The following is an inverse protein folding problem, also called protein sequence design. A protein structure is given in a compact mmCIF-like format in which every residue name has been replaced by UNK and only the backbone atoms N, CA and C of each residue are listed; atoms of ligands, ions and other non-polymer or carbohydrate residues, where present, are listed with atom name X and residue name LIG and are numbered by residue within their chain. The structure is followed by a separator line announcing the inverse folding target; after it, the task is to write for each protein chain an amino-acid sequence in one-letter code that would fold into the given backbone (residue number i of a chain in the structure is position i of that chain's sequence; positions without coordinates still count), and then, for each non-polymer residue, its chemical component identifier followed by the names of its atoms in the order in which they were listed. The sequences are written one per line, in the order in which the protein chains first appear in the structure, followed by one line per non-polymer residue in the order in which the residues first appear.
data_IF_743926518491
#
_entry.id   IF_743926518491
#
_cell.length_a   1.000
_cell.length_b   1.000
_cell.length_c   1.000
_cell.angle_alpha   90.00
_cell.angle_beta   90.00
_cell.angle_gamma   90.00
#
_symmetry.space_group_name_H-M   'P 1'
#
loop_
_entity.id
_entity.type
_entity.pdbx_description
1 polymer ?
#
# COMPACT_ATOMS: atom_id res chain seq x y z
N UNK A 1 9.11 2.91 1.63
CA UNK A 1 9.64 2.65 0.85
C UNK A 1 8.91 2.50 -0.18
N UNK A 2 9.76 2.97 -1.38
CA UNK A 2 9.28 3.49 -2.80
C UNK A 2 8.78 2.22 -3.51
N UNK A 3 7.55 2.10 -3.76
CA UNK A 3 7.39 1.39 -4.84
C UNK A 3 6.42 2.17 -6.29
N UNK A 4 6.48 3.20 -5.86
CA UNK A 4 5.99 3.74 -7.14
C UNK A 4 6.26 3.86 -8.61
N UNK A 5 6.04 3.80 -9.76
CA UNK A 5 6.39 3.72 -11.20
C UNK A 5 6.20 2.18 -11.93
N UNK A 6 5.53 1.47 -11.11
CA UNK A 6 6.11 0.23 -11.26
C UNK A 6 4.82 -0.56 -12.30
N UNK A 7 4.65 -2.10 -12.45
CA UNK A 7 3.75 -2.13 -12.96
C UNK A 7 2.68 -3.37 -12.26
N UNK A 8 2.99 -3.31 -11.08
CA UNK A 8 2.03 -3.98 -9.98
C UNK A 8 0.83 -4.19 -10.51
N UNK A 9 -0.13 -4.97 -10.23
CA UNK A 9 -1.84 -5.13 -10.60
C UNK A 9 -2.43 -5.56 -9.42
N UNK A 10 -3.64 -5.81 -9.32
CA UNK A 10 -4.68 -6.12 -8.53
C UNK A 10 -4.68 -5.33 -7.36
N UNK A 11 -5.22 -6.29 -6.35
CA UNK A 11 -5.52 -5.85 -4.98
C UNK A 11 -4.35 -5.56 -3.98
N UNK A 12 -4.34 -4.53 -3.03
CA UNK A 12 -3.21 -4.52 -2.13
C UNK A 12 -3.93 -5.66 -1.57
N UNK A 13 -2.83 -6.16 -0.47
CA UNK A 13 -2.95 -7.34 0.26
C UNK A 13 -2.73 -6.86 1.53
N UNK A 14 -3.93 -7.67 2.06
CA UNK A 14 -4.06 -7.40 3.76
C UNK A 14 -2.54 -7.32 4.77
N UNK A 15 -1.90 -8.25 3.88
CA UNK A 15 -0.53 -8.74 4.83
C UNK A 15 0.25 -6.93 4.95
N UNK A 16 0.46 -6.25 4.53
CA UNK A 16 0.93 -4.78 4.76
C UNK A 16 0.37 -4.78 6.51
N UNK A 17 -1.29 -5.16 7.10
CA UNK A 17 -0.57 -4.61 8.80
C UNK A 17 0.26 -5.53 9.34
N UNK A 18 1.04 -6.30 9.09
CA UNK A 18 2.14 -7.02 9.74
C UNK A 18 3.56 -6.23 9.98
N UNK A 19 3.25 -5.49 9.03
CA UNK A 19 5.18 -4.53 8.97
C UNK A 19 5.02 -3.64 9.21
N UNK A 20 5.10 -3.96 10.96
CA UNK A 20 4.94 -2.83 11.98
C UNK A 20 6.35 -1.79 12.41
N UNK A 21 7.12 -2.17 11.09
CA UNK A 21 8.62 -1.67 11.23
C UNK A 21 8.32 -0.67 10.22
N UNK A 22 7.16 -0.59 9.47
CA UNK A 22 7.03 0.52 7.84
C UNK A 22 6.33 1.78 8.08
N UNK A 23 6.96 2.45 8.14
CA UNK A 23 6.76 4.04 8.47
C UNK A 23 6.04 4.49 7.26
N UNK A 24 6.44 4.70 6.23
CA UNK A 24 5.91 5.02 4.99
C UNK A 24 6.24 4.15 3.72
N UNK A 25 5.28 3.75 2.84
CA UNK A 25 5.14 3.31 1.45
C UNK A 25 4.33 3.88 0.82
N UNK A 26 4.78 4.64 -0.96
CA UNK A 26 4.31 4.78 -1.61
C UNK A 26 4.14 3.69 -3.00
N UNK A 27 3.12 3.38 -3.46
CA UNK A 27 2.41 2.83 -3.93
C UNK A 27 1.77 3.23 -5.35
N UNK A 28 1.75 4.87 -5.43
CA UNK A 28 1.90 5.70 -6.25
C UNK A 28 2.17 4.68 -8.54
N UNK A 29 0.99 5.51 -9.06
CA UNK A 29 1.73 5.48 -10.87
C UNK A 29 1.77 3.20 -10.84
N UNK A 30 0.87 2.77 -10.10
CA UNK A 30 1.04 1.43 -10.31
C UNK A 30 -0.47 1.07 -11.30
N UNK A 31 -0.76 -0.28 -11.37
CA UNK A 31 -2.34 -0.65 -12.02
C UNK A 31 -2.69 -1.22 -10.34
N UNK A 32 -3.26 -0.22 -9.47
CA UNK A 32 -3.35 -1.52 -8.17
C UNK A 32 -5.19 -1.28 -8.27
N UNK A 33 -5.81 -2.02 -7.94
CA UNK A 33 -7.51 -2.03 -8.51
C UNK A 33 -8.27 -2.76 -7.09
N UNK A 34 -9.07 -2.49 -7.13
CA UNK A 34 -10.06 -2.93 -5.70
C UNK A 34 -10.15 -2.10 -4.44
N UNK A 35 -10.45 -2.37 -3.22
CA UNK A 35 -10.78 -1.64 -1.99
C UNK A 35 -9.25 -1.58 -1.36
N UNK A 36 -9.45 -0.56 -1.29
CA UNK A 36 -8.71 -0.23 0.23
C UNK A 36 -8.71 -1.36 1.55
N UNK A 37 -7.19 -1.80 1.90
CA UNK A 37 -7.50 -2.75 2.63
C UNK A 37 -7.84 -2.66 3.92
N UNK A 38 -8.99 -2.94 5.02
CA UNK A 38 -9.38 -1.89 6.49
C UNK A 38 -8.08 -2.74 7.80
N UNK A 39 -6.85 -2.30 7.45
CA UNK A 39 -5.94 -2.64 8.06
C UNK A 39 -5.42 -1.25 8.70
N UNK A 40 -4.93 -0.90 9.95
CA UNK A 40 -4.26 0.09 10.51
C UNK A 40 -2.98 0.58 9.92
N UNK A 41 -2.81 -0.29 9.15
CA UNK A 41 -1.00 0.26 7.86
C UNK A 41 -2.04 1.46 7.15
N UNK A 42 -2.99 1.25 6.69
CA UNK A 42 -4.04 1.90 5.72
C UNK A 42 -4.70 3.14 6.21
N UNK A 43 -4.86 2.74 7.62
CA UNK A 43 -5.62 3.91 8.16
C UNK A 43 -4.65 4.83 9.00
N UNK A 44 -3.38 4.31 9.05
CA UNK A 44 -2.27 4.93 10.04
C UNK A 44 -1.08 5.76 8.93
N UNK A 45 -0.96 5.31 8.28
CA UNK A 45 0.13 5.13 7.25
C UNK A 45 -0.37 6.80 6.43
N UNK A 46 0.34 7.78 5.72
CA UNK A 46 0.42 8.38 4.90
C UNK A 46 0.58 7.88 3.98
N UNK A 47 -1.01 7.37 3.28
CA UNK A 47 -0.66 6.48 1.73
C UNK A 47 -0.73 7.23 1.23
N UNK A 48 0.30 7.59 0.32
CA UNK A 48 0.34 8.46 -1.09
C UNK A 48 -0.47 7.71 -2.58
N UNK A 49 -1.69 7.46 -2.85
CA UNK A 49 -1.75 6.55 -3.90
C UNK A 49 -1.50 7.50 -5.31
#
# INVERSE_FOLDING_TARGET
MNLSHNRMSGSIPKSFDHCFSLISIDISYNQLEGPLPNTSAFQKLHLML
#
